data_IF_232825973218
#
_entry.id   IF_232825973218
#
_cell.length_a   1.000
_cell.length_b   1.000
_cell.length_c   1.000
_cell.angle_alpha   90.00
_cell.angle_beta   90.00
_cell.angle_gamma   90.00
#
_symmetry.space_group_name_H-M   'P 1'
#
loop_
_entity.id
_entity.type
_entity.pdbx_description
1 polymer ?
#
# COMPACT_ATOMS: atom_id res chain seq x y z
N UNK A 1 -4.29 -21.04 27.31
CA UNK A 1 -4.18 -20.19 27.30
C UNK A 1 -3.11 -19.70 26.17
N UNK A 2 -1.26 -19.67 26.63
CA UNK A 2 -0.56 -19.70 25.53
C UNK A 2 -1.23 -19.97 24.37
N UNK A 3 -1.90 -20.78 24.00
CA UNK A 3 -1.94 -21.36 22.29
C UNK A 3 -3.20 -20.12 21.15
N UNK A 4 -4.20 -19.59 22.02
CA UNK A 4 -4.83 -18.31 21.92
C UNK A 4 -3.63 -17.20 21.65
N UNK A 5 -2.87 -17.06 22.13
CA UNK A 5 -1.42 -15.81 22.35
C UNK A 5 -0.76 -16.04 20.63
N UNK A 6 -0.90 -17.63 19.82
CA UNK A 6 0.34 -17.31 18.45
C UNK A 6 -0.99 -16.66 17.45
N UNK A 7 -2.27 -17.21 17.80
CA UNK A 7 -2.96 -17.08 16.42
C UNK A 7 -3.09 -15.23 16.69
N UNK A 8 -3.61 -14.69 17.90
CA UNK A 8 -3.74 -13.59 17.34
C UNK A 8 -2.55 -12.76 16.66
N UNK A 9 -0.97 -12.87 17.33
CA UNK A 9 0.11 -12.62 17.14
C UNK A 9 0.02 -12.45 15.52
N UNK A 10 -0.32 -13.68 14.74
CA UNK A 10 -0.59 -13.95 13.46
C UNK A 10 -1.20 -12.74 12.10
N UNK A 11 -2.41 -12.51 13.67
CA UNK A 11 -2.99 -11.52 12.15
C UNK A 11 -3.39 -10.07 12.76
N UNK A 12 -2.72 -9.69 13.78
CA UNK A 12 -2.19 -8.28 14.23
C UNK A 12 -1.04 -7.52 13.16
N UNK A 13 -0.29 -8.23 12.25
CA UNK A 13 0.35 -7.32 10.91
C UNK A 13 -0.23 -7.20 10.00
N UNK A 14 -1.26 -7.98 9.33
CA UNK A 14 -2.17 -7.49 8.05
C UNK A 14 -2.63 -6.70 8.81
N UNK A 15 -3.49 -6.55 9.84
CA UNK A 15 -4.28 -5.61 10.22
C UNK A 15 -3.52 -4.25 10.25
N UNK A 16 -3.02 -4.01 11.17
CA UNK A 16 -2.39 -2.50 11.05
C UNK A 16 -1.84 -2.09 10.12
N UNK A 17 -1.16 -3.32 9.10
CA UNK A 17 -0.58 -2.43 7.65
C UNK A 17 -2.19 -2.18 6.85
N UNK A 18 -2.77 -2.57 6.77
CA UNK A 18 -4.33 -2.65 6.11
C UNK A 18 -4.41 -0.97 6.77
N UNK A 19 -5.01 -1.05 8.01
CA UNK A 19 -5.06 0.37 9.08
C UNK A 19 -4.10 1.26 8.67
N UNK A 20 -2.78 1.32 8.44
CA UNK A 20 -1.82 2.34 8.08
C UNK A 20 -1.93 2.61 6.47
N UNK A 21 -1.99 1.49 5.96
CA UNK A 21 -2.45 1.99 4.14
C UNK A 21 -3.56 2.89 3.78
N UNK A 22 -5.03 2.54 4.83
CA UNK A 22 -5.80 3.23 4.56
C UNK A 22 -5.65 4.91 4.96
N UNK A 23 -4.87 5.20 5.99
CA UNK A 23 -4.39 6.35 6.68
C UNK A 23 -3.24 6.84 5.97
N UNK A 24 -2.42 6.13 5.09
CA UNK A 24 -1.29 6.79 3.81
C UNK A 24 -1.98 6.97 2.34
N UNK A 25 -3.24 6.54 2.61
CA UNK A 25 -4.66 7.00 1.32
C UNK A 25 -5.26 8.14 1.49
N UNK A 26 -5.66 8.51 2.70
CA UNK A 26 -6.59 9.87 3.04
C UNK A 26 -5.08 10.54 3.04
N UNK A 27 -4.37 10.90 3.26
CA UNK A 27 -2.74 11.76 3.69
C UNK A 27 -2.66 12.23 2.46
N UNK A 28 -2.33 11.13 1.52
CA UNK A 28 -2.04 11.49 0.19
C UNK A 28 -3.10 12.09 -1.05
N UNK A 29 -4.13 11.66 -0.89
CA UNK A 29 -5.35 12.31 -1.30
C UNK A 29 -5.31 13.51 -0.69
N UNK A 30 -5.47 14.01 0.27
CA UNK A 30 -5.69 15.14 0.76
C UNK A 30 -4.67 16.39 0.25
N UNK A 31 -3.26 16.01 0.30
CA UNK A 31 -1.88 16.31 -0.64
C UNK A 31 -2.34 16.75 -1.35
N UNK A 32 -3.09 15.86 -2.45
CA UNK A 32 -3.31 16.03 -4.06
C UNK A 32 -4.44 16.94 -4.12
N UNK A 33 -5.33 16.97 -3.53
CA UNK A 33 -6.44 18.10 -2.87
C UNK A 33 -6.30 19.25 -2.83
N UNK A 34 -5.09 19.88 -2.17
CA UNK A 34 -4.33 20.87 -1.90
C UNK A 34 -3.34 20.98 -2.85
N UNK A 35 -2.92 20.42 -3.74
CA UNK A 35 -1.99 20.97 -4.60
C UNK A 35 -2.72 20.94 -6.11
N UNK A 36 -3.53 20.47 -6.32
CA UNK A 36 -4.19 20.30 -7.79
C UNK A 36 -5.67 20.97 -8.06
N UNK A 37 -6.13 21.51 -7.03
CA UNK A 37 -7.58 22.12 -7.04
C UNK A 37 -8.38 21.45 -8.25
N UNK A 38 -8.53 20.23 -7.03
CA UNK A 38 -8.94 18.63 -8.25
C UNK A 38 -10.40 18.98 -8.73
N UNK A 39 -10.75 18.52 -9.56
CA UNK A 39 -12.22 18.31 -10.08
C UNK A 39 -12.28 16.66 -9.53
N UNK A 40 -13.46 16.35 -8.97
CA UNK A 40 -14.25 15.33 -8.35
C UNK A 40 -14.07 14.13 -9.48
N UNK A 41 -13.90 13.79 -10.71
CA UNK A 41 -13.00 13.02 -11.44
C UNK A 41 -11.82 12.26 -11.42
N UNK A 42 -11.17 13.34 -11.00
CA UNK A 42 -9.82 12.89 -11.01
C UNK A 42 -9.63 12.08 -10.15
N UNK A 43 -10.00 12.71 -8.58
CA UNK A 43 -10.18 11.95 -7.67
C UNK A 43 -10.61 10.30 -7.54
N UNK A 44 -11.48 9.88 -8.19
CA UNK A 44 -12.07 9.00 -9.01
C UNK A 44 -11.30 8.42 -9.45
N UNK A 45 -9.75 8.88 -10.65
CA UNK A 45 -8.89 8.32 -11.22
C UNK A 45 -7.73 8.17 -10.07
N UNK A 46 -7.80 8.66 -9.15
CA UNK A 46 -6.63 8.31 -8.64
C UNK A 46 -7.11 6.83 -7.59
N UNK A 47 -8.31 6.75 -6.48
CA UNK A 47 -8.71 5.64 -6.32
C UNK A 47 -9.07 4.55 -7.15
N UNK A 48 -9.13 4.99 -8.48
CA UNK A 48 -9.12 3.41 -8.99
C UNK A 48 -7.49 3.38 -9.06
N UNK A 49 -6.47 3.79 -9.35
CA UNK A 49 -5.03 3.86 -9.52
C UNK A 49 -4.64 3.09 -8.14
N UNK A 50 -5.23 3.66 -7.10
CA UNK A 50 -4.58 2.95 -6.29
C UNK A 50 -5.22 1.45 -5.30
N UNK A 51 -6.35 0.93 -5.93
CA UNK A 51 -6.75 -0.19 -5.68
C UNK A 51 -6.55 -1.25 -6.60
N UNK A 52 -6.33 -0.79 -8.52
CA UNK A 52 -5.54 -1.04 -9.33
C UNK A 52 -4.50 -2.06 -9.02
N UNK A 53 -3.21 -0.84 -7.86
CA UNK A 53 -2.21 -1.71 -7.91
C UNK A 53 -1.99 -2.35 -7.00
N UNK A 54 -2.84 -1.80 -5.90
CA UNK A 54 -2.53 -2.77 -4.25
C UNK A 54 -3.36 -3.98 -4.98
N UNK A 55 -4.45 -4.33 -5.64
CA UNK A 55 -4.56 -5.78 -6.49
C UNK A 55 -3.00 -6.26 -7.44
N UNK A 56 -2.72 -5.49 -8.13
CA UNK A 56 -1.64 -5.82 -8.41
C UNK A 56 -0.34 -6.62 -7.82
N UNK A 57 -0.06 -5.63 -6.77
CA UNK A 57 0.87 -6.04 -5.44
C UNK A 57 0.25 -7.27 -5.45
N UNK A 58 -0.74 -7.37 -4.55
CA UNK A 58 -1.31 -8.72 -3.75
C UNK A 58 -1.00 -10.22 -5.16
N UNK A 59 -1.65 -9.74 -6.11
CA UNK A 59 -1.53 -11.12 -7.31
C UNK A 59 -0.12 -11.51 -7.40
N UNK A 60 1.02 -10.41 -7.72
CA UNK A 60 2.56 -10.48 -7.48
C UNK A 60 2.88 -11.35 -6.17
N UNK A 61 3.01 -11.19 -5.05
CA UNK A 61 2.60 -12.41 -4.21
C UNK A 61 2.26 -13.42 -3.89
N UNK A 62 0.72 -13.31 -4.85
CA UNK A 62 0.15 -14.82 -5.12
C UNK A 62 1.42 -15.69 -5.89
N UNK A 63 1.96 -14.93 -6.87
CA UNK A 63 2.45 -16.23 -8.46
C UNK A 63 4.02 -16.10 -7.87
N UNK A 64 4.41 -15.46 -6.87
CA UNK A 64 5.86 -15.38 -6.10
C UNK A 64 6.26 -16.18 -4.81
N UNK A 65 4.95 -16.72 -4.33
CA UNK A 65 4.88 -17.54 -3.44
C UNK A 65 5.83 -17.04 -2.32
N UNK A 66 5.33 -15.86 -1.76
CA UNK A 66 6.43 -14.70 -1.06
C UNK A 66 6.12 -15.54 0.70
N UNK A 67 6.08 -16.67 0.87
CA UNK A 67 6.22 -17.23 2.14
C UNK A 67 7.31 -17.73 2.94
N UNK A 68 8.23 -17.77 1.56
CA UNK A 68 10.13 -17.54 2.43
C UNK A 68 10.36 -16.37 1.80
N UNK A 69 10.12 -15.06 1.86
CA UNK A 69 10.86 -13.74 1.41
C UNK A 69 10.60 -13.25 2.78
N UNK A 70 11.84 -12.18 2.73
CA UNK A 70 12.65 -11.93 4.10
C UNK A 70 11.45 -10.50 3.94
N UNK A 71 10.48 -10.95 5.04
CA UNK A 71 9.58 -9.65 4.84
C UNK A 71 9.41 -8.51 5.95
N UNK A 72 10.57 -8.27 6.68
CA UNK A 72 10.76 -7.34 7.18
C UNK A 72 11.88 -6.13 6.72
N UNK A 73 12.58 -7.07 5.46
CA UNK A 73 13.13 -5.78 4.33
C UNK A 73 12.01 -5.27 3.47
N UNK A 74 11.11 -5.79 3.02
CA UNK A 74 9.83 -5.11 2.20
C UNK A 74 9.18 -4.58 3.16
N UNK A 75 9.03 -4.53 4.30
CA UNK A 75 8.17 -3.59 5.52
C UNK A 75 9.66 -2.53 5.24
N UNK A 76 10.36 -2.64 5.71
CA UNK A 76 11.38 -1.08 6.55
C UNK A 76 11.55 -0.37 4.85
N UNK A 77 11.51 -1.04 3.75
CA UNK A 77 11.33 -0.53 2.16
C UNK A 77 9.92 -0.16 1.99
N UNK A 78 8.95 -0.44 2.78
CA UNK A 78 7.24 0.13 2.36
C UNK A 78 7.48 1.45 3.46
N UNK A 79 7.83 1.86 4.53
CA UNK A 79 8.18 2.60 5.35
C UNK A 79 8.93 3.97 4.60
N UNK A 80 10.23 3.35 4.33
CA UNK A 80 11.25 4.27 3.14
C UNK A 80 10.65 4.75 1.89
N UNK A 81 9.83 4.30 1.61
CA UNK A 81 9.39 4.47 0.28
C UNK A 81 8.10 5.18 0.48
N UNK A 82 7.28 5.32 1.70
CA UNK A 82 6.34 6.19 1.65
C UNK A 82 6.55 7.56 2.61
N UNK A 83 7.89 7.64 2.92
CA UNK A 83 8.17 8.20 4.07
C UNK A 83 8.82 9.74 2.70
N UNK A 84 9.69 8.72 1.65
CA UNK A 84 10.34 9.54 0.47
C UNK A 84 9.04 10.22 -0.46
N UNK A 85 8.30 9.73 -0.60
CA UNK A 85 6.94 10.01 -1.23
C UNK A 85 6.14 10.70 -0.32
N UNK A 86 6.21 11.16 0.71
CA UNK A 86 5.04 11.79 0.99
C UNK A 86 6.23 13.01 1.56
N UNK A 87 7.81 13.03 1.61
CA UNK A 87 8.80 14.19 1.25
C UNK A 87 8.82 15.02 0.06
N UNK A 88 8.93 13.93 -1.10
CA UNK A 88 8.85 14.13 -2.35
C UNK A 88 7.46 15.01 -2.90
N UNK A 89 6.54 14.65 -2.57
CA UNK A 89 5.30 15.52 -3.02
C UNK A 89 5.07 16.65 -3.20
N UNK A 90 4.94 17.74 -2.14
CA UNK A 90 5.56 19.28 -2.42
C UNK A 90 6.62 19.59 -3.03
N UNK A 91 7.70 19.00 -3.71
CA UNK A 91 8.63 19.28 -4.53
C UNK A 91 8.20 19.15 -6.04
N UNK A 92 7.45 17.65 -6.11
CA UNK A 92 6.45 17.49 -7.44
C UNK A 92 5.80 18.79 -8.17
N UNK A 93 5.33 19.68 -7.24
CA UNK A 93 4.28 20.67 -7.17
C UNK A 93 5.46 21.74 -8.22
N UNK A 94 6.50 22.04 -8.06
CA UNK A 94 7.54 22.82 -7.99
C UNK A 94 8.09 22.25 -9.71
N UNK A 95 8.55 21.10 -9.92
CA UNK A 95 9.57 20.99 -10.68
C UNK A 95 8.05 20.08 -12.47
N UNK A 96 7.12 19.83 -11.92
CA UNK A 96 6.41 18.93 -13.53
C UNK A 96 5.42 19.82 -13.40
N UNK A 97 4.57 20.72 -12.36
CA UNK A 97 3.91 21.62 -13.01
C UNK A 97 3.58 23.01 -12.73
N UNK A 98 4.34 24.05 -13.45
CA UNK A 98 4.55 25.04 -13.40
C UNK A 98 3.38 26.21 -13.24
N UNK A 99 2.54 26.38 -11.69
CA UNK A 99 1.85 26.86 -12.06
C UNK A 99 0.37 25.68 -11.77
N UNK A 100 -0.41 25.76 -10.44
CA UNK A 100 -1.81 24.40 -10.41
C UNK A 100 -2.84 24.89 -11.60
N UNK A 101 -2.81 26.12 -12.79
CA UNK A 101 -3.42 26.49 -13.65
C UNK A 101 -3.51 25.98 -14.88
N UNK A 102 -2.48 25.30 -15.17
CA UNK A 102 -1.41 25.05 -16.94
C UNK A 102 -1.33 24.01 -16.81
N UNK A 103 -1.40 23.17 -15.71
CA UNK A 103 -1.14 21.35 -15.57
C UNK A 103 -2.32 20.93 -16.87
N UNK A 104 -2.29 19.93 -17.34
CA UNK A 104 -2.90 19.06 -17.80
C UNK A 104 -3.77 18.24 -17.10
N UNK A 105 -5.10 17.98 -17.23
CA UNK A 105 -5.47 16.53 -16.79
C UNK A 105 -5.27 15.02 -16.66
N UNK A 106 -4.26 15.24 -18.07
CA UNK A 106 -3.35 14.56 -18.25
C UNK A 106 -2.15 13.95 -17.21
N UNK A 107 -1.47 15.29 -17.55
CA UNK A 107 -0.10 15.15 -16.78
C UNK A 107 -0.28 15.07 -15.36
N UNK A 108 -1.28 15.41 -14.62
CA UNK A 108 -1.56 15.61 -13.29
C UNK A 108 -2.04 13.71 -12.73
N UNK A 109 -2.69 13.07 -13.52
CA UNK A 109 -2.91 11.94 -13.61
C UNK A 109 -1.60 10.75 -14.15
N UNK A 110 -0.60 11.38 -14.99
CA UNK A 110 0.36 10.66 -14.91
C UNK A 110 1.37 10.73 -13.98
N UNK A 111 1.39 12.02 -13.35
CA UNK A 111 2.13 12.09 -11.86
C UNK A 111 1.80 11.62 -11.05
N UNK A 112 0.30 11.15 -10.66
CA UNK A 112 -0.20 10.36 -9.38
C UNK A 112 0.08 9.27 -9.88
N UNK A 113 -0.25 8.35 -11.00
CA UNK A 113 0.40 7.04 -11.63
C UNK A 113 1.88 6.75 -11.18
N UNK A 114 2.66 7.23 -10.98
CA UNK A 114 3.85 7.16 -11.23
C UNK A 114 4.34 7.18 -9.19
N UNK A 115 3.74 7.92 -8.72
CA UNK A 115 3.93 8.62 -7.34
C UNK A 115 3.09 7.41 -6.60
N UNK A 116 1.72 6.98 -6.59
CA UNK A 116 1.23 5.98 -6.28
C UNK A 116 1.84 4.57 -6.68
N UNK A 117 2.11 4.40 -7.23
CA UNK A 117 2.62 2.63 -8.29
C UNK A 117 3.56 2.18 -7.49
N UNK A 118 4.39 2.77 -6.82
CA UNK A 118 5.33 1.54 -5.40
C UNK A 118 4.71 1.91 -4.72
N UNK A 119 4.46 2.56 -3.86
CA UNK A 119 3.71 2.52 -2.35
C UNK A 119 2.19 1.22 -2.58
N UNK A 120 1.73 1.80 -3.47
CA UNK A 120 0.31 0.63 -3.52
C UNK A 120 0.73 -0.80 -3.74
N UNK A 121 1.40 -0.81 -4.85
CA UNK A 121 1.94 -2.57 -5.13
C UNK A 121 3.10 -2.96 -4.01
N UNK A 122 3.85 -2.35 -3.22
CA UNK A 122 4.23 -2.47 -2.24
C UNK A 122 3.38 -2.80 -1.13
N UNK A 123 2.49 -2.00 -0.49
CA UNK A 123 1.54 -2.33 0.49
C UNK A 123 0.32 -3.91 0.05
N UNK A 124 0.44 -3.78 -1.13
CA UNK A 124 -0.85 -5.06 -1.71
C UNK A 124 0.16 -6.27 -1.71
N UNK A 125 1.32 -6.30 -1.82
CA UNK A 125 2.65 -7.40 -1.89
C UNK A 125 2.63 -7.93 -0.69
N UNK A 126 3.24 -7.16 0.59
CA UNK A 126 3.33 -7.45 2.25
C UNK A 126 2.17 -7.52 2.59
N UNK A 127 0.99 -7.10 2.47
CA UNK A 127 -0.81 -7.89 3.19
C UNK A 127 -0.64 -9.22 2.26
N UNK A 128 -0.32 -9.55 1.49
CA UNK A 128 -0.47 -11.22 0.74
C UNK A 128 0.56 -11.42 1.75
N UNK A 129 1.79 -11.04 1.66
CA UNK A 129 3.03 -11.76 2.49
C UNK A 129 2.81 -12.27 3.73
N UNK A 130 2.35 -11.43 4.32
CA UNK A 130 1.59 -11.62 6.40
C UNK A 130 0.90 -12.52 6.20
N UNK A 131 -0.12 -12.40 5.48
CA UNK A 131 -1.36 -13.01 5.72
C UNK A 131 -1.45 -14.55 5.26
N UNK A 132 -0.19 -14.98 3.99
CA UNK A 132 0.23 -16.50 3.98
C UNK A 132 1.04 -16.84 4.90
N UNK A 133 1.68 -16.05 5.62
CA UNK A 133 2.18 -16.68 6.80
C UNK A 133 1.20 -17.25 8.49
N UNK A 134 0.53 -15.79 8.42
CA UNK A 134 -0.87 -16.69 9.32
C UNK A 134 -1.82 -17.77 8.97
N UNK A 135 -2.02 -17.61 7.68
CA UNK A 135 -2.71 -18.90 7.31
C UNK A 135 -1.84 -20.50 7.62
N UNK A 136 -0.79 -20.11 7.47
CA UNK A 136 0.55 -21.41 7.59
C UNK A 136 0.02 -21.85 8.98
N UNK A 137 0.40 -20.73 9.95
CA UNK A 137 0.59 -21.25 11.31
C UNK A 137 -0.94 -21.50 12.02
N UNK A 138 -2.16 -20.90 11.66
CA UNK A 138 -3.10 -21.23 11.91
C UNK A 138 -3.41 -22.99 11.26
N UNK A 139 -2.68 -23.06 10.28
CA UNK A 139 -2.69 -24.60 9.98
C UNK A 139 -2.32 -25.75 10.17
N UNK A 140 -0.91 -25.19 10.78
CA UNK A 140 -0.07 -26.08 11.75
C UNK A 140 -1.01 -26.20 12.66
N UNK A 141 -1.24 -25.23 13.70
CA UNK A 141 -1.49 -25.32 14.81
C UNK A 141 -3.22 -26.36 14.93
N UNK A 142 -3.89 -26.28 13.85
CA UNK A 142 -5.11 -26.69 13.31
C UNK A 142 -4.76 -28.07 12.82
N UNK A 143 -3.75 -28.84 12.41
CA UNK A 143 -3.45 -30.14 11.94
C UNK A 143 -2.66 -30.86 13.28
N UNK A 144 -1.81 -30.12 14.21
CA UNK A 144 -1.32 -30.36 15.85
C UNK A 144 -2.74 -31.30 16.32
N UNK A 145 -3.84 -30.65 16.52
CA UNK A 145 -5.00 -31.04 17.28
C UNK A 145 -5.96 -31.78 16.23
N UNK A 146 -6.37 -32.57 15.73
CA UNK A 146 -7.22 -33.55 15.64
C UNK A 146 -7.71 -33.71 16.51
N UNK A 147 -8.76 -32.50 17.34
CA UNK A 147 -9.48 -33.23 18.68
C UNK A 147 -9.88 -31.81 19.08
#
# INVERSE_FOLDING_TARGET
>A
MKEQSGAYRGFLPPFFLGAAAIVIQLVFFRECFFLFSVNELIYAVFLAFWLIFTGAGAWLAGVRRMSESPQHIYSSLFVIITVAMWILLPYLRIGLVPGAEAASPAQITLAAFIIFAPVCVLSGFLFVGFASRSRCVVMWAGLILPM
#
